data_IF_598194908525
#
_entry.id   IF_598194908525
#
_cell.length_a   1.000
_cell.length_b   1.000
_cell.length_c   1.000
_cell.angle_alpha   90.00
_cell.angle_beta   90.00
_cell.angle_gamma   90.00
#
_symmetry.space_group_name_H-M   'P 1'
#
loop_
_entity.id
_entity.type
_entity.pdbx_description
1 polymer ?
#
# COMPACT_ATOMS: atom_id res chain seq x y z
N UNK A 1 -16.20 -12.33 -6.96
CA UNK A 1 -16.20 -13.73 -6.29
C UNK A 1 -16.05 -14.04 -5.08
N UNK A 2 -16.22 -15.02 -4.53
CA UNK A 2 -15.70 -15.05 -2.87
C UNK A 2 -14.74 -16.03 -2.88
N UNK A 3 -12.96 -15.77 -2.26
CA UNK A 3 -11.86 -16.58 -2.63
C UNK A 3 -11.96 -17.73 -1.38
N UNK A 4 -13.08 -17.15 -0.22
CA UNK A 4 -12.75 -18.66 0.35
C UNK A 4 -13.26 -19.78 0.26
N UNK A 5 -14.70 -20.34 -0.89
CA UNK A 5 -14.38 -21.74 -1.01
C UNK A 5 -13.70 -22.07 -1.95
N UNK A 6 -12.81 -21.63 -2.42
CA UNK A 6 -11.24 -22.10 -3.42
C UNK A 6 -10.10 -22.61 -2.75
N UNK A 7 -10.34 -21.82 -0.96
CA UNK A 7 -8.65 -22.47 -0.19
C UNK A 7 -9.62 -23.65 0.69
N UNK A 8 -8.36 -24.31 0.40
CA UNK A 8 -8.42 -25.56 1.52
C UNK A 8 -8.05 -25.42 2.70
N UNK A 9 -8.68 -24.54 3.21
CA UNK A 9 -8.33 -23.98 4.67
C UNK A 9 -8.02 -25.59 5.85
N UNK A 10 -8.54 -26.58 5.83
CA UNK A 10 -8.24 -27.91 6.00
C UNK A 10 -6.88 -28.21 5.93
N UNK A 11 -6.05 -27.54 4.79
CA UNK A 11 -4.31 -27.84 4.94
C UNK A 11 -3.84 -27.03 5.94
N UNK A 12 -4.16 -25.64 6.25
CA UNK A 12 -3.28 -24.96 6.80
C UNK A 12 -2.68 -25.00 7.75
N UNK A 13 -1.60 -25.28 8.48
CA UNK A 13 -1.02 -25.53 9.86
C UNK A 13 0.21 -24.23 9.87
N UNK A 14 0.56 -24.03 11.33
CA UNK A 14 1.56 -23.21 11.40
C UNK A 14 2.73 -23.35 11.19
N UNK A 15 3.98 -21.90 10.33
CA UNK A 15 4.81 -21.96 9.96
C UNK A 15 5.64 -21.96 10.89
N UNK A 16 6.93 -22.21 10.74
CA UNK A 16 8.00 -21.69 12.46
C UNK A 16 7.81 -20.35 12.26
N UNK A 17 7.78 -20.50 13.54
CA UNK A 17 8.32 -19.19 14.12
C UNK A 17 7.58 -18.89 15.91
N UNK A 18 6.67 -17.93 16.31
CA UNK A 18 6.39 -17.86 17.30
C UNK A 18 5.50 -18.54 17.40
N UNK A 19 4.51 -19.60 16.74
CA UNK A 19 3.43 -20.30 17.22
C UNK A 19 4.27 -22.04 16.80
N UNK A 20 5.10 -21.95 17.14
CA UNK A 20 5.83 -23.51 16.93
C UNK A 20 5.62 -24.26 16.18
N UNK A 21 5.66 -23.72 14.74
CA UNK A 21 5.14 -24.80 13.45
C UNK A 21 6.29 -25.06 12.61
N UNK A 22 5.31 -25.82 11.85
CA UNK A 22 6.56 -26.38 11.20
C UNK A 22 7.09 -25.74 9.60
N UNK A 23 8.59 -25.85 9.67
CA UNK A 23 8.93 -24.81 8.34
C UNK A 23 8.61 -25.21 7.26
N UNK A 24 8.80 -23.99 6.10
CA UNK A 24 8.86 -24.03 4.60
C UNK A 24 9.75 -25.36 4.32
N UNK A 25 9.48 -26.24 3.29
CA UNK A 25 10.32 -27.16 2.65
C UNK A 25 10.05 -27.04 1.19
N UNK A 26 10.83 -27.20 0.04
CA UNK A 26 10.76 -27.17 -0.90
C UNK A 26 10.38 -28.25 -1.42
N UNK A 27 10.23 -29.81 -0.95
CA UNK A 27 8.95 -30.75 -1.17
C UNK A 27 7.67 -30.92 -1.08
N UNK A 28 7.51 -29.71 -0.03
CA UNK A 28 5.83 -30.02 -0.01
C UNK A 28 4.96 -29.24 -0.96
N UNK A 29 5.36 -28.32 -1.89
CA UNK A 29 4.68 -28.01 -3.13
C UNK A 29 4.41 -28.93 -3.66
N UNK A 30 3.26 -29.08 -4.34
CA UNK A 30 2.25 -29.94 -4.89
C UNK A 30 2.16 -29.55 -6.36
N UNK A 31 2.45 -28.72 -6.58
CA UNK A 31 2.25 -27.68 -8.01
C UNK A 31 3.38 -27.60 -9.02
N UNK A 32 3.54 -28.12 -10.08
CA UNK A 32 4.52 -28.28 -10.50
C UNK A 32 5.12 -26.87 -10.56
N UNK A 33 6.88 -26.66 -11.19
CA UNK A 33 7.02 -25.32 -11.26
C UNK A 33 6.60 -24.34 -11.88
N UNK A 34 6.45 -25.01 -13.41
CA UNK A 34 5.20 -23.79 -14.06
C UNK A 34 4.48 -23.13 -14.08
N UNK A 35 3.35 -23.85 -12.67
CA UNK A 35 1.40 -23.63 -12.67
C UNK A 35 2.31 -22.83 -11.23
N UNK A 36 2.96 -23.10 -10.39
CA UNK A 36 3.97 -22.13 -8.99
C UNK A 36 4.23 -20.52 -9.49
N UNK A 37 4.90 -20.79 -10.28
CA UNK A 37 5.47 -19.60 -11.10
C UNK A 37 4.63 -18.54 -11.74
N UNK A 38 3.64 -18.97 -12.04
CA UNK A 38 2.54 -18.40 -12.91
C UNK A 38 1.26 -17.88 -11.93
N UNK A 39 1.15 -18.45 -11.20
CA UNK A 39 0.21 -18.01 -9.93
C UNK A 39 1.53 -17.31 -8.84
N UNK A 40 2.62 -17.06 -8.54
CA UNK A 40 3.28 -16.13 -8.33
C UNK A 40 3.33 -14.86 -8.80
N UNK A 41 3.98 -14.68 -10.34
CA UNK A 41 3.77 -13.99 -11.48
C UNK A 41 2.52 -12.92 -11.36
N UNK A 42 1.39 -13.78 -11.47
CA UNK A 42 0.00 -13.06 -11.20
C UNK A 42 -0.37 -12.43 -9.58
N UNK A 43 0.26 -13.16 -9.04
CA UNK A 43 -0.09 -12.59 -7.54
C UNK A 43 1.04 -11.30 -7.31
N UNK A 44 1.87 -10.98 -8.03
CA UNK A 44 2.68 -9.46 -7.78
C UNK A 44 1.89 -8.86 -8.41
N UNK A 45 1.66 -9.16 -9.85
CA UNK A 45 0.52 -8.10 -10.19
C UNK A 45 -0.18 -7.63 -10.14
N UNK A 46 -1.74 -8.70 -9.26
CA UNK A 46 -2.61 -8.56 -8.34
C UNK A 46 -2.07 -7.40 -7.54
N UNK A 47 -0.88 -8.06 -6.56
CA UNK A 47 -0.56 -7.16 -5.13
C UNK A 47 -0.13 -5.21 -5.77
N UNK A 48 0.38 -5.00 -6.64
CA UNK A 48 0.47 -3.91 -7.37
C UNK A 48 -0.87 -3.03 -7.63
N UNK A 49 -2.47 -3.18 -7.31
CA UNK A 49 -3.27 -2.85 -7.32
C UNK A 49 -3.48 -1.73 -7.02
N UNK A 50 -2.88 -0.88 -5.89
CA UNK A 50 -2.92 0.67 -5.74
C UNK A 50 -2.81 1.78 -6.76
N UNK A 51 -1.16 1.09 -7.71
CA UNK A 51 -1.04 1.37 -8.55
C UNK A 51 -1.99 1.27 -9.50
N UNK A 52 -2.90 0.22 -10.01
CA UNK A 52 -3.56 0.16 -10.80
C UNK A 52 -4.93 1.00 -11.03
N UNK A 53 -5.68 1.23 -9.45
CA UNK A 53 -6.49 1.58 -8.81
C UNK A 53 -6.68 3.54 -9.11
N UNK A 54 -5.46 3.58 -9.43
CA UNK A 54 -4.94 4.98 -9.32
C UNK A 54 -4.72 5.44 -10.62
N UNK A 55 -4.07 4.72 -11.93
CA UNK A 55 -4.40 4.82 -13.08
C UNK A 55 -5.73 5.19 -13.70
N UNK A 56 -6.65 3.94 -13.31
CA UNK A 56 -8.22 4.19 -13.26
C UNK A 56 -8.41 5.11 -13.31
N UNK A 57 -8.62 6.03 -12.00
CA UNK A 57 -8.96 7.22 -11.27
C UNK A 57 -8.38 8.22 -11.89
N UNK A 58 -7.32 8.05 -12.24
CA UNK A 58 -6.84 9.40 -13.61
C UNK A 58 -7.89 9.54 -14.73
N UNK A 59 -7.56 8.09 -15.32
CA UNK A 59 -8.50 7.79 -16.84
C UNK A 59 -10.31 8.42 -16.77
N UNK A 60 -10.60 7.67 -15.56
CA UNK A 60 -11.98 8.08 -15.56
C UNK A 60 -13.02 9.02 -14.39
N UNK A 61 -12.08 9.46 -13.61
CA UNK A 61 -12.38 10.55 -12.78
C UNK A 61 -13.26 9.11 -11.16
N UNK A 62 -12.59 9.64 -10.44
CA UNK A 62 -13.20 9.50 -9.34
C UNK A 62 -14.81 9.71 -8.39
N UNK A 63 -15.41 10.37 -9.31
CA UNK A 63 -16.64 11.29 -9.45
C UNK A 63 -18.00 10.11 -10.24
N UNK A 64 -19.26 10.39 -9.43
CA UNK A 64 -20.35 9.73 -10.25
C UNK A 64 -20.14 8.16 -10.30
N UNK A 65 -20.70 7.78 -11.42
CA UNK A 65 -20.80 6.53 -11.52
C UNK A 65 -19.68 5.83 -11.66
N UNK A 66 -18.11 6.09 -12.57
CA UNK A 66 -17.11 5.76 -13.47
C UNK A 66 -16.08 6.24 -11.76
N UNK A 67 -16.34 7.00 -10.40
CA UNK A 67 -15.51 6.39 -9.15
C UNK A 67 -16.52 5.32 -8.59
N UNK A 68 -17.90 4.86 -8.92
CA UNK A 68 -18.37 3.80 -8.13
C UNK A 68 -17.78 2.90 -8.62
N UNK A 69 -17.92 2.72 -10.33
CA UNK A 69 -17.27 1.76 -10.63
C UNK A 69 -15.50 1.10 -10.46
N UNK A 70 -14.60 2.40 -10.57
CA UNK A 70 -13.20 2.19 -10.28
C UNK A 70 -13.16 1.65 -8.82
N UNK A 71 -13.95 1.95 -8.27
CA UNK A 71 -13.90 1.61 -6.30
C UNK A 71 -14.73 0.01 -6.39
N UNK A 72 -15.48 -0.27 -7.08
CA UNK A 72 -15.70 -1.73 -6.81
C UNK A 72 -15.15 -2.66 -7.71
N UNK A 73 -14.75 -2.09 -8.54
CA UNK A 73 -13.68 -3.03 -9.82
C UNK A 73 -12.31 -3.49 -9.13
N UNK A 74 -11.26 -2.35 -7.77
CA UNK A 74 -10.70 -2.59 -7.51
C UNK A 74 -10.73 -3.68 -5.95
N UNK A 75 -12.36 -3.36 -5.56
CA UNK A 75 -12.20 -4.42 -4.35
C UNK A 75 -12.82 -5.53 -4.95
N UNK A 76 -12.99 -5.83 -6.01
CA UNK A 76 -13.16 -7.25 -6.78
C UNK A 76 -11.77 -7.62 -7.40
N UNK A 77 -10.72 -6.92 -7.39
CA UNK A 77 -9.80 -7.21 -7.70
C UNK A 77 -8.50 -7.75 -6.69
N UNK A 78 -8.93 -7.01 -5.45
CA UNK A 78 -8.11 -7.74 -4.32
C UNK A 78 -8.92 -9.19 -3.94
N UNK A 79 -9.71 -9.24 -4.45
CA UNK A 79 -9.88 -10.43 -3.97
C UNK A 79 -9.74 -12.14 -4.72
N UNK A 80 -8.84 -11.59 -5.87
CA UNK A 80 -7.80 -12.41 -6.86
C UNK A 80 -7.01 -12.60 -6.42
N UNK A 81 -5.99 -11.53 -5.65
CA UNK A 81 -5.00 -11.36 -5.11
C UNK A 81 -5.04 -11.95 -3.98
N UNK A 82 -5.89 -12.18 -2.89
CA UNK A 82 -6.42 -12.70 -1.84
C UNK A 82 -6.06 -14.27 -1.88
N UNK A 83 -7.13 -14.50 -3.02
CA UNK A 83 -7.49 -16.33 -3.13
C UNK A 83 -5.79 -16.86 -3.50
N UNK A 84 -5.46 -16.29 -4.27
CA UNK A 84 -4.16 -16.36 -5.02
C UNK A 84 -3.06 -16.92 -3.60
N UNK A 85 -2.89 -15.99 -2.96
CA UNK A 85 -1.91 -15.63 -1.67
C UNK A 85 -2.38 -16.97 -0.84
N UNK A 86 -3.49 -17.03 -0.40
CA UNK A 86 -4.03 -17.73 0.83
C UNK A 86 -4.17 -19.24 -0.21
N UNK A 87 -4.22 -19.22 -1.25
CA UNK A 87 -4.18 -20.69 -1.82
C UNK A 87 -2.33 -21.12 -1.45
N UNK A 88 -1.36 -20.49 -2.43
CA UNK A 88 -0.03 -20.49 -2.08
C UNK A 88 0.28 -20.88 -0.28
N UNK A 89 -0.49 -19.95 0.35
CA UNK A 89 0.39 -20.02 1.73
C UNK A 89 -0.39 -21.73 2.20
N UNK A 90 -1.89 -21.85 2.64
CA UNK A 90 -2.41 -22.85 2.87
C UNK A 90 -2.25 -23.99 2.66
N UNK A 91 -1.68 -24.04 1.16
CA UNK A 91 -1.29 -25.42 0.29
C UNK A 91 -0.09 -25.59 0.88
N UNK A 92 1.02 -24.40 0.84
CA UNK A 92 2.56 -24.55 1.11
C UNK A 92 2.99 -24.93 -0.65
N UNK A 93 2.29 -24.05 -0.92
CA UNK A 93 2.67 -24.35 -2.81
C UNK A 93 3.62 -23.28 -3.00
N UNK A 94 4.22 -22.15 -2.07
CA UNK A 94 4.82 -21.16 -1.90
C UNK A 94 5.72 -21.05 -0.95
N UNK A 95 7.02 -20.48 -0.60
CA UNK A 95 7.92 -20.18 0.27
C UNK A 95 6.87 -18.45 0.88
N UNK A 96 6.79 -18.38 1.80
CA UNK A 96 5.75 -17.07 2.75
C UNK A 96 6.80 -16.12 2.60
N UNK A 97 8.22 -16.79 2.84
CA UNK A 97 9.42 -15.71 3.27
C UNK A 97 9.90 -15.28 1.62
N UNK A 98 10.25 -16.17 1.22
CA UNK A 98 10.42 -15.67 -0.51
C UNK A 98 9.23 -15.01 -1.19
N UNK A 99 7.79 -14.86 -0.86
CA UNK A 99 6.87 -14.38 -1.50
C UNK A 99 7.05 -12.46 -0.63
N UNK A 100 7.20 -12.85 0.58
CA UNK A 100 7.45 -11.39 1.24
C UNK A 100 8.77 -10.84 0.81
N UNK A 101 9.91 -11.55 -0.06
CA UNK A 101 10.97 -11.05 -0.45
C UNK A 101 11.23 -10.51 -1.79
N UNK A 102 10.54 -11.08 -2.65
CA UNK A 102 9.39 -11.26 -4.24
C UNK A 102 8.59 -8.97 -3.92
N UNK A 103 7.61 -9.15 -3.35
CA UNK A 103 7.23 -8.33 -2.90
C UNK A 103 7.99 -6.98 -2.51
N UNK A 104 9.01 -7.24 -1.51
CA UNK A 104 9.80 -6.13 -1.26
C UNK A 104 10.99 -5.67 -2.59
N UNK A 105 11.44 -6.95 -2.90
CA UNK A 105 12.04 -6.57 -4.26
C UNK A 105 11.04 -5.51 -5.29
N UNK A 106 10.01 -5.81 -5.62
CA UNK A 106 9.31 -5.08 -6.18
C UNK A 106 9.14 -3.64 -6.09
N UNK A 107 9.02 -3.40 -4.67
CA UNK A 107 9.32 -1.64 -4.18
C UNK A 107 10.05 -1.32 -3.90
N UNK A 108 11.26 -2.01 -4.12
CA UNK A 108 13.11 -1.52 -4.08
C UNK A 108 12.83 -0.88 -5.75
N UNK A 109 12.75 -1.73 -6.38
CA UNK A 109 12.80 -1.56 -7.96
C UNK A 109 12.07 -0.29 -8.11
N UNK A 110 10.99 -0.11 -7.73
CA UNK A 110 10.22 1.23 -8.14
C UNK A 110 10.74 2.38 -7.56
N UNK A 111 11.47 2.25 -6.40
CA UNK A 111 12.06 3.19 -5.80
C UNK A 111 13.49 3.52 -5.96
N UNK A 112 13.86 2.64 -6.67
CA UNK A 112 15.45 3.11 -7.54
C UNK A 112 15.24 3.48 -8.67
N UNK A 113 14.09 3.22 -9.57
CA UNK A 113 13.44 3.96 -10.49
C UNK A 113 13.23 5.57 -10.83
N UNK A 114 12.28 5.36 -9.38
CA UNK A 114 11.91 7.27 -9.08
C UNK A 114 12.90 7.84 -8.66
N UNK A 115 13.89 7.54 -7.85
CA UNK A 115 15.22 7.56 -7.88
C UNK A 115 15.85 8.50 -9.00
N UNK A 116 16.35 7.43 -10.11
CA UNK A 116 16.97 7.78 -11.07
C UNK A 116 15.80 9.20 -12.01
N UNK A 117 14.52 9.02 -11.94
CA UNK A 117 13.52 9.94 -12.43
C UNK A 117 14.29 10.95 -12.04
N UNK A 118 14.08 11.08 -10.26
CA UNK A 118 14.59 12.72 -9.77
C UNK A 118 15.55 12.93 -10.04
N UNK A 119 16.86 12.50 -10.51
CA UNK A 119 18.41 12.50 -11.22
C UNK A 119 17.87 13.29 -12.63
N UNK A 120 17.88 12.53 -13.30
CA UNK A 120 17.36 12.84 -14.68
C UNK A 120 16.33 13.79 -15.06
N UNK A 121 15.02 13.80 -14.49
CA UNK A 121 14.27 15.16 -14.42
C UNK A 121 13.28 15.13 -13.73
N UNK A 122 14.38 15.86 -12.57
CA UNK A 122 13.76 16.33 -11.18
C UNK A 122 11.96 17.21 -11.17
N UNK A 123 12.30 18.69 -12.16
CA UNK A 123 10.82 19.04 -12.39
C UNK A 123 9.96 17.87 -12.35
N UNK A 124 10.03 17.69 -13.23
CA UNK A 124 8.96 16.75 -14.12
C UNK A 124 8.51 15.51 -12.88
N UNK A 125 9.67 14.66 -12.26
CA UNK A 125 9.37 13.98 -11.39
C UNK A 125 8.63 14.40 -10.05
N UNK A 126 9.23 15.75 -9.50
CA UNK A 126 8.30 16.39 -8.33
C UNK A 126 6.64 16.70 -8.94
N UNK A 127 6.72 17.23 -9.87
CA UNK A 127 5.37 17.33 -10.32
C UNK A 127 4.56 16.20 -10.47
N UNK A 128 4.82 15.63 -10.47
CA UNK A 128 3.73 14.21 -10.38
C UNK A 128 4.09 13.72 -8.88
N UNK A 129 4.82 13.82 -8.40
CA UNK A 129 4.67 13.21 -6.84
C UNK A 129 4.23 13.97 -5.97
N UNK A 130 4.15 15.31 -6.16
CA UNK A 130 3.20 16.62 -5.94
C UNK A 130 2.12 16.26 -6.26
N UNK A 131 1.65 16.29 -7.26
CA UNK A 131 0.18 15.50 -8.12
C UNK A 131 -0.12 14.63 -6.95
N UNK A 132 0.57 13.01 -7.04
CA UNK A 132 0.26 11.88 -6.02
C UNK A 132 0.01 12.01 -5.05
N UNK A 133 1.02 12.65 -3.76
CA UNK A 133 0.83 13.20 -2.54
C UNK A 133 -0.43 13.72 -2.44
N UNK A 134 -0.93 14.81 -2.63
CA UNK A 134 -2.23 15.74 -2.72
C UNK A 134 -3.23 14.93 -3.36
N UNK A 135 -3.80 14.09 -4.47
CA UNK A 135 -4.43 13.28 -4.33
C UNK A 135 -4.82 12.08 -3.96
N UNK A 136 -3.82 11.55 -3.42
CA UNK A 136 -4.07 10.22 -2.70
C UNK A 136 -4.90 9.53 -1.57
N UNK A 137 -5.31 8.57 -2.52
CA UNK A 137 -6.57 7.91 -1.55
C UNK A 137 -6.34 7.00 -1.42
N UNK A 138 -6.31 6.08 0.01
CA UNK A 138 -6.26 4.76 0.01
C UNK A 138 -7.02 3.95 -0.67
N UNK A 139 -6.46 2.65 -1.43
CA UNK A 139 -7.31 1.79 -1.50
C UNK A 139 -8.73 1.27 -1.32
N UNK A 140 -10.00 1.24 -1.86
CA UNK A 140 -11.43 0.98 -1.14
C UNK A 140 -11.80 2.34 -0.88
N UNK A 141 -10.85 3.27 -0.61
CA UNK A 141 -12.22 4.67 -0.15
C UNK A 141 -13.27 5.01 -0.08
N UNK A 142 -14.07 4.13 -1.09
CA UNK A 142 -14.88 4.40 -1.81
C UNK A 142 -15.88 3.54 -1.09
N UNK A 143 -15.64 2.55 -0.75
CA UNK A 143 -16.01 0.90 -0.40
C UNK A 143 -17.56 1.34 1.17
N UNK A 144 -18.26 0.82 1.21
CA UNK A 144 -19.27 0.89 2.15
C UNK A 144 -18.61 0.25 3.49
N UNK A 145 -19.15 1.20 4.51
CA UNK A 145 -18.13 1.12 5.60
C UNK A 145 -16.73 1.83 5.88
N UNK A 146 -16.21 1.80 5.14
CA UNK A 146 -14.53 2.48 4.73
C UNK A 146 -14.47 3.05 6.23
N UNK A 147 -15.07 4.17 6.60
CA UNK A 147 -15.01 5.07 7.27
C UNK A 147 -14.65 4.39 8.93
N UNK A 148 -15.65 3.46 9.11
CA UNK A 148 -15.19 2.83 10.27
C UNK A 148 -14.54 1.87 10.52
N UNK A 149 -13.97 1.42 9.52
CA UNK A 149 -12.83 0.88 9.31
C UNK A 149 -11.26 1.40 9.22
N UNK A 150 -11.17 2.99 8.67
CA UNK A 150 -10.57 3.66 9.13
C UNK A 150 -10.70 4.32 10.38
N UNK A 151 -11.59 4.70 10.95
CA UNK A 151 -11.38 5.04 12.26
C UNK A 151 -10.68 3.65 13.33
N UNK A 152 -10.73 2.48 12.98
CA UNK A 152 -10.96 1.14 13.97
C UNK A 152 -9.53 1.24 13.81
N UNK A 153 -8.81 1.67 12.25
CA UNK A 153 -7.18 1.38 12.05
C UNK A 153 -6.24 2.32 13.06
N UNK A 154 -6.94 3.68 12.84
CA UNK A 154 -6.48 4.81 13.51
C UNK A 154 -6.15 4.85 15.05
N UNK A 155 -7.25 4.27 15.81
CA UNK A 155 -7.26 3.69 17.37
C UNK A 155 -6.65 2.63 17.90
N UNK A 156 -6.41 1.70 16.77
CA UNK A 156 -5.17 0.56 16.77
C UNK A 156 -3.53 0.85 16.61
N UNK A 157 -3.39 2.04 16.17
CA UNK A 157 -2.25 2.86 15.20
C UNK A 157 -1.93 1.95 14.23
N UNK A 158 -2.33 0.95 13.40
CA UNK A 158 -2.47 0.72 11.86
C UNK A 158 -2.18 1.90 11.12
N UNK A 159 -2.92 2.39 10.77
CA UNK A 159 -3.37 3.69 10.35
C UNK A 159 -4.00 4.85 10.42
N UNK A 160 -3.34 5.95 11.13
CA UNK A 160 -3.69 7.38 11.17
C UNK A 160 -3.19 8.81 10.76
N UNK A 161 -3.47 9.94 10.82
CA UNK A 161 -2.60 10.63 10.75
C UNK A 161 -1.33 11.03 10.64
N UNK A 162 -0.99 10.39 12.08
CA UNK A 162 0.31 10.68 13.02
C UNK A 162 1.17 9.58 12.02
N UNK A 163 0.45 7.91 11.80
CA UNK A 163 1.94 7.10 11.00
C UNK A 163 1.86 7.24 9.94
N UNK A 164 0.93 8.17 8.91
CA UNK A 164 0.52 8.87 7.83
C UNK A 164 2.10 9.42 7.63
N UNK A 165 2.59 10.48 8.38
CA UNK A 165 2.69 11.54 8.52
C UNK A 165 4.25 11.00 8.72
N UNK A 166 4.30 10.20 9.74
CA UNK A 166 6.00 9.97 10.42
C UNK A 166 6.18 8.34 9.90
N UNK A 167 5.48 8.05 9.10
CA UNK A 167 6.40 6.39 8.57
C UNK A 167 5.77 6.29 7.18
N UNK A 168 5.15 7.23 6.27
CA UNK A 168 4.77 7.41 5.02
C UNK A 168 5.15 9.01 4.81
N UNK A 169 4.84 9.69 4.20
CA UNK A 169 5.13 10.86 3.84
C UNK A 169 6.21 11.03 4.09
N UNK A 170 6.89 11.75 5.10
CA UNK A 170 8.11 11.97 5.61
C UNK A 170 9.09 11.33 5.16
N UNK A 171 9.23 10.02 5.39
CA UNK A 171 10.16 8.77 4.74
C UNK A 171 10.13 9.48 3.39
N UNK A 172 9.48 8.56 2.56
CA UNK A 172 9.30 9.05 1.22
C UNK A 172 9.81 10.39 0.40
N UNK A 173 9.45 11.73 0.71
CA UNK A 173 9.95 13.05 0.48
C UNK A 173 11.30 12.74 0.82
N UNK A 174 12.27 12.37 1.88
CA UNK A 174 13.41 12.58 2.15
C UNK A 174 13.76 11.30 1.32
N UNK A 175 13.85 10.24 1.02
CA UNK A 175 13.96 9.24 0.38
C UNK A 175 14.38 9.82 -1.18
N UNK A 176 13.39 10.75 -1.29
CA UNK A 176 13.76 11.22 -2.85
C UNK A 176 14.33 12.50 -3.09
N UNK A 177 14.61 13.04 -1.51
CA UNK A 177 15.60 14.83 -1.60
C UNK A 177 14.65 15.52 -2.22
N UNK A 178 13.20 15.27 -1.69
CA UNK A 178 12.39 16.69 -2.67
C UNK A 178 12.27 17.58 -2.08
N UNK A 179 11.97 17.73 -0.85
CA UNK A 179 12.30 19.42 -0.13
C UNK A 179 13.36 19.61 -0.60
N UNK A 180 14.36 19.06 -0.52
CA UNK A 180 16.02 20.08 -0.60
C UNK A 180 16.46 19.69 -2.06
N UNK A 181 15.64 19.47 -2.85
CA UNK A 181 15.98 19.62 -4.58
C UNK A 181 16.52 20.58 -4.67
N UNK A 182 17.77 20.44 -5.48
CA UNK A 182 18.24 22.05 -6.07
C UNK A 182 18.51 21.73 -7.46
N UNK A 183 18.56 22.90 -7.96
CA UNK A 183 18.61 22.91 -9.66
C UNK A 183 17.34 22.80 -10.26
N UNK A 184 15.90 23.29 -9.72
CA UNK A 184 15.15 23.02 -10.59
C UNK A 184 14.65 24.65 -11.02
N UNK A 185 13.95 23.86 -12.20
CA UNK A 185 13.07 24.89 -12.81
C UNK A 185 11.79 25.51 -12.57
N UNK A 186 11.38 26.62 -12.96
CA UNK A 186 10.06 27.25 -12.13
C UNK A 186 8.77 26.11 -11.56
N UNK A 187 8.67 25.23 -12.86
CA UNK A 187 7.25 23.95 -12.86
C UNK A 187 8.15 22.85 -11.00
N UNK A 188 9.52 22.56 -11.46
CA UNK A 188 9.70 21.99 -10.29
C UNK A 188 9.96 22.57 -8.66
N UNK A 189 9.99 23.40 -9.18
CA UNK A 189 10.17 24.96 -7.93
C UNK A 189 8.55 24.81 -6.84
N UNK A 190 7.63 25.02 -7.99
CA UNK A 190 6.02 24.86 -7.43
C UNK A 190 6.13 23.64 -7.26
N UNK A 191 6.62 22.50 -7.69
CA UNK A 191 5.99 21.38 -7.01
C UNK A 191 6.38 21.05 -5.56
N UNK A 192 7.68 21.54 -5.40
CA UNK A 192 8.53 21.63 -4.44
C UNK A 192 7.96 22.11 -3.25
N UNK A 193 7.34 23.57 -3.53
CA UNK A 193 6.61 24.18 -2.62
C UNK A 193 5.52 23.77 -1.76
N UNK A 194 4.79 22.88 -3.28
CA UNK A 194 3.21 22.19 -2.80
C UNK A 194 3.61 20.64 -1.76
N UNK A 195 4.86 20.21 -2.03
CA UNK A 195 5.29 18.83 -1.60
C UNK A 195 5.45 19.44 0.20
N UNK A 196 6.18 20.63 0.19
CA UNK A 196 6.40 21.28 1.54
C UNK A 196 5.10 21.31 2.14
N UNK A 197 4.59 22.28 1.57
CA UNK A 197 3.35 22.69 1.81
C UNK A 197 2.51 21.20 2.44
N UNK A 198 2.15 19.72 1.69
CA UNK A 198 1.19 18.54 1.77
C UNK A 198 2.26 18.11 3.16
N UNK A 199 3.61 17.98 3.36
CA UNK A 199 3.93 17.78 4.63
C UNK A 199 3.80 18.25 6.01
N UNK A 200 3.29 19.68 5.97
CA UNK A 200 3.40 20.31 6.84
C UNK A 200 1.86 20.35 7.44
N UNK A 201 1.19 20.58 6.07
CA UNK A 201 -0.63 20.23 6.46
C UNK A 201 -0.64 18.69 7.40
N UNK A 202 0.59 17.70 6.89
CA UNK A 202 0.11 16.19 7.34
C UNK A 202 0.45 16.22 8.68
N UNK A 203 1.52 16.89 9.19
CA UNK A 203 2.23 17.24 10.50
C UNK A 203 1.30 17.81 11.40
N UNK A 204 0.25 18.96 10.97
CA UNK A 204 -0.98 19.65 11.79
C UNK A 204 -1.76 18.62 12.54
N UNK A 205 -2.26 17.81 11.68
CA UNK A 205 -3.17 16.51 11.40
C UNK A 205 -3.02 15.70 12.07
N UNK A 206 -1.53 15.10 12.27
CA UNK A 206 -0.99 13.78 13.03
C UNK A 206 -0.93 14.83 14.36
N UNK A 207 -0.42 16.29 14.80
CA UNK A 207 -0.52 16.99 16.33
C UNK A 207 -1.92 17.03 16.85
N UNK A 208 -2.80 17.53 15.51
CA UNK A 208 -4.47 17.80 16.40
C UNK A 208 -4.72 16.09 16.48
N UNK A 209 -4.53 14.96 15.79
CA UNK A 209 -4.64 13.27 16.45
C UNK A 209 -4.10 13.22 17.53
N UNK A 210 -2.90 13.30 17.66
CA UNK A 210 -2.27 12.87 18.96
C UNK A 210 -2.81 13.69 20.48
N UNK A 211 -3.34 14.90 20.24
CA UNK A 211 -3.89 15.98 21.54
C UNK A 211 -5.75 15.10 21.12
N UNK A 212 -6.11 14.70 20.37
CA UNK A 212 -7.38 14.38 20.91
C UNK A 212 -6.92 12.95 21.65
N UNK A 213 -6.31 12.40 21.02
CA UNK A 213 -6.32 11.00 21.62
C UNK A 213 -5.87 10.74 23.02
N UNK A 214 -5.05 11.66 23.42
CA UNK A 214 -4.44 11.84 24.79
C UNK A 214 -5.49 12.57 25.97
N UNK A 215 -6.64 13.59 25.55
CA UNK A 215 -7.84 13.85 25.56
C UNK A 215 -8.87 12.87 25.86
N UNK A 216 -9.17 11.72 24.99
CA UNK A 216 -9.69 10.62 25.10
C UNK A 216 -8.97 9.86 26.01
N UNK A 217 -7.95 9.67 26.39
CA UNK A 217 -7.55 8.77 27.15
C UNK A 217 -7.09 9.04 28.55
N UNK A 218 -7.13 10.55 28.61
CA UNK A 218 -7.53 11.21 29.75
C UNK A 218 -8.78 10.81 30.43
N UNK A 219 -10.15 11.55 29.75
CA UNK A 219 -11.29 11.27 30.43
C UNK A 219 -11.79 9.43 30.25
N UNK A 220 -11.36 8.51 30.37
CA UNK A 220 -11.15 7.29 30.28
C UNK A 220 -11.18 6.66 30.91
N UNK A 221 -9.66 7.86 32.08
CA UNK A 221 -9.02 6.72 33.10
C UNK A 221 -9.60 8.20 34.12
N UNK A 222 -10.57 8.94 34.34
CA UNK A 222 -11.12 9.51 34.85
C UNK A 222 -12.51 9.35 35.80
#
# INVERSE_FOLDING_TARGET
MRALPYIPWSRGRDYDGLLDGEPWDPSQPKLNAAARDGLIHNLLSEEDLPSYHRVLAELFSLDGPWGTWVNRWTLEEDRHGTAIRDYLVVTRNADPVALRNDRARHKLFHRTVLQACMTMHPDRTLQAVSKVLRTFRPPGHGAPGFGRLVSSMARSGILSPETYHKDIASPFTRMLGAVDATGLGPVGRRAQEDVAAHLEEAAVRAGRYRALAELLDHLANT
#
